data_IF_621475169971
#
_entry.id   IF_621475169971
#
_cell.length_a   1.000
_cell.length_b   1.000
_cell.length_c   1.000
_cell.angle_alpha   90.00
_cell.angle_beta   90.00
_cell.angle_gamma   90.00
#
_symmetry.space_group_name_H-M   'P 1'
#
loop_
_entity.id
_entity.type
_entity.pdbx_description
1 polymer ?
#
# COMPACT_ATOMS: atom_id res chain seq x y z
N UNK A 1 26.64 9.87 -0.13
CA UNK A 1 25.30 9.21 -1.44
C UNK A 1 24.89 8.37 0.05
N UNK A 2 23.64 8.29 0.61
CA UNK A 2 22.68 7.50 1.51
C UNK A 2 22.65 6.22 0.29
N UNK A 3 23.38 5.15 0.24
CA UNK A 3 22.18 3.98 -0.38
C UNK A 3 21.17 3.98 0.19
N UNK A 4 20.40 4.35 -0.71
CA UNK A 4 18.88 3.96 -0.42
C UNK A 4 18.59 2.50 -0.57
N UNK A 5 18.04 1.63 0.07
CA UNK A 5 17.72 0.58 -0.19
C UNK A 5 16.34 0.30 -1.35
N UNK A 6 16.59 -0.69 -2.33
CA UNK A 6 15.68 -1.00 -3.01
C UNK A 6 14.36 -0.45 -3.12
N UNK A 7 13.39 -0.04 -1.96
CA UNK A 7 12.05 0.00 -1.78
C UNK A 7 12.00 1.49 -1.54
N UNK A 8 12.96 2.23 -0.75
CA UNK A 8 13.69 3.58 -0.71
C UNK A 8 13.46 4.28 -1.96
N UNK A 9 14.43 3.20 -2.49
CA UNK A 9 14.25 4.02 -4.34
C UNK A 9 12.88 4.33 -5.22
N UNK A 10 12.35 3.46 -5.22
CA UNK A 10 11.22 3.53 -6.21
C UNK A 10 9.97 4.38 -5.14
N UNK A 11 10.35 4.35 -3.80
CA UNK A 11 9.09 5.50 -2.89
C UNK A 11 9.85 6.67 -3.59
N UNK A 12 11.01 7.08 -3.29
CA UNK A 12 11.32 8.19 -3.49
C UNK A 12 11.18 9.00 -4.60
N UNK A 13 11.58 7.79 -5.85
CA UNK A 13 11.35 8.36 -7.59
C UNK A 13 8.98 8.39 -7.64
N UNK A 14 8.53 7.63 -6.74
CA UNK A 14 7.15 7.78 -6.67
C UNK A 14 6.81 9.37 -6.45
N UNK A 15 7.51 9.38 -5.57
CA UNK A 15 7.00 10.87 -4.46
C UNK A 15 7.39 12.06 -5.26
N UNK A 16 8.66 12.25 -6.04
CA UNK A 16 9.20 13.48 -7.10
C UNK A 16 8.52 13.34 -7.99
N UNK A 17 7.92 12.07 -9.13
CA UNK A 17 6.70 11.82 -9.99
C UNK A 17 5.42 12.34 -9.56
N UNK A 18 5.49 11.27 -8.74
CA UNK A 18 3.66 11.42 -8.79
C UNK A 18 2.73 10.95 -9.10
N UNK A 19 2.85 9.99 -9.96
CA UNK A 19 2.34 9.62 -10.87
C UNK A 19 3.00 7.51 -10.88
N UNK A 20 2.65 6.60 -11.09
CA UNK A 20 2.67 5.07 -11.59
C UNK A 20 3.12 5.44 -13.24
N UNK A 21 4.33 5.48 -13.02
CA UNK A 21 5.16 5.33 -14.68
C UNK A 21 5.45 4.18 -15.24
N UNK A 22 4.91 3.58 -16.53
CA UNK A 22 5.47 2.41 -17.50
C UNK A 22 6.92 2.10 -16.23
N UNK A 23 8.20 2.84 -16.09
CA UNK A 23 9.13 2.09 -15.25
C UNK A 23 9.27 2.02 -14.15
N UNK A 24 8.18 2.69 -13.38
CA UNK A 24 7.97 2.47 -12.22
C UNK A 24 6.63 1.26 -11.53
N UNK A 25 5.97 0.91 -12.61
CA UNK A 25 5.36 -0.57 -12.48
C UNK A 25 5.97 -1.48 -12.66
N UNK A 26 7.05 -1.39 -13.71
CA UNK A 26 7.68 -2.40 -14.07
C UNK A 26 8.57 -3.10 -12.84
N UNK A 27 9.05 -1.72 -12.19
CA UNK A 27 10.31 -1.92 -11.20
C UNK A 27 9.83 -2.26 -9.78
N UNK A 28 8.52 -2.00 -9.48
CA UNK A 28 7.51 -2.51 -7.94
C UNK A 28 7.16 -3.98 -8.31
N UNK A 29 6.54 -4.16 -9.41
CA UNK A 29 6.24 -5.53 -9.77
C UNK A 29 7.77 -6.51 -10.00
N UNK A 30 8.61 -6.02 -9.92
CA UNK A 30 9.99 -6.94 -10.50
C UNK A 30 10.23 -7.08 -9.27
N UNK A 31 10.36 -6.36 -8.36
CA UNK A 31 10.76 -6.11 -6.87
C UNK A 31 10.15 -6.77 -5.97
N UNK A 32 8.58 -6.69 -5.82
CA UNK A 32 7.32 -7.37 -5.11
C UNK A 32 7.08 -8.39 -5.49
N UNK A 33 7.32 -8.99 -6.54
CA UNK A 33 6.46 -10.06 -7.52
C UNK A 33 4.94 -9.93 -7.18
N UNK A 34 3.91 -10.39 -7.62
CA UNK A 34 2.51 -10.70 -7.67
C UNK A 34 2.14 -9.65 -6.21
N UNK A 35 2.70 -9.75 -5.36
CA UNK A 35 2.08 -8.71 -4.22
C UNK A 35 1.98 -7.14 -4.73
N UNK A 36 3.52 -6.83 -5.15
CA UNK A 36 3.68 -5.33 -6.37
C UNK A 36 2.16 -5.31 -7.22
N UNK A 37 2.23 -6.35 -7.98
CA UNK A 37 1.17 -6.33 -9.37
C UNK A 37 -0.37 -5.62 -8.57
N UNK A 38 -0.89 -6.52 -7.56
CA UNK A 38 -2.26 -6.56 -7.02
C UNK A 38 -2.15 -5.50 -6.12
N UNK A 39 -1.00 -4.75 -5.55
CA UNK A 39 -0.71 -3.59 -4.69
C UNK A 39 -1.15 -2.35 -6.24
N UNK A 40 -0.93 -1.97 -7.17
CA UNK A 40 -1.31 -1.37 -8.10
C UNK A 40 -2.18 -1.08 -8.81
N UNK A 41 -3.01 -2.37 -8.95
CA UNK A 41 -4.15 -2.85 -9.35
C UNK A 41 -5.21 -2.44 -8.72
N UNK A 42 -4.71 -2.44 -7.17
CA UNK A 42 -5.64 -1.77 -5.64
C UNK A 42 -5.27 -0.24 -6.02
N UNK A 43 -4.78 0.37 -6.27
CA UNK A 43 -4.34 1.69 -6.48
C UNK A 43 -5.39 2.25 -7.53
N UNK A 44 -5.28 1.69 -8.57
CA UNK A 44 -5.71 1.96 -10.13
C UNK A 44 -7.50 1.83 -9.59
N UNK A 45 -7.84 1.02 -8.60
CA UNK A 45 -9.07 1.12 -8.70
C UNK A 45 -9.97 1.44 -7.56
N UNK A 46 -8.93 2.39 -7.07
CA UNK A 46 -9.34 2.96 -5.71
C UNK A 46 -10.03 2.71 -4.85
N UNK A 47 -9.14 1.69 -4.06
CA UNK A 47 -9.26 0.83 -3.18
C UNK A 47 -8.87 1.11 -1.79
N UNK A 48 -7.89 2.47 -1.58
CA UNK A 48 -7.00 2.68 -0.61
C UNK A 48 -8.00 4.10 0.04
N UNK A 49 -8.46 3.71 1.16
CA UNK A 49 -9.46 4.54 1.96
C UNK A 49 -8.75 5.02 2.99
N UNK A 50 -8.65 6.37 2.95
CA UNK A 50 -8.04 6.90 4.06
C UNK A 50 -9.04 7.59 5.26
N UNK A 51 -9.28 7.32 6.56
CA UNK A 51 -9.61 7.58 7.67
C UNK A 51 -8.72 8.97 8.73
N UNK A 52 -9.14 9.00 10.07
CA UNK A 52 -8.38 9.91 10.56
C UNK A 52 -7.81 8.95 11.24
N UNK A 53 -7.72 8.27 11.73
CA UNK A 53 -7.31 7.34 12.59
C UNK A 53 -5.93 6.59 11.97
N UNK A 54 -6.38 5.24 10.46
CA UNK A 54 -5.76 4.33 9.87
C UNK A 54 -6.18 4.23 8.09
N UNK A 55 -5.50 3.56 7.74
CA UNK A 55 -5.97 3.34 6.22
C UNK A 55 -6.83 2.23 6.10
N UNK A 56 -7.50 1.94 5.15
CA UNK A 56 -7.96 1.39 4.73
C UNK A 56 -8.17 0.48 3.15
N UNK A 57 -7.61 -0.96 3.14
CA UNK A 57 -7.77 -1.28 1.78
C UNK A 57 -8.30 -2.05 1.73
N UNK A 58 -9.53 -2.19 0.75
CA UNK A 58 -10.57 -3.19 0.21
C UNK A 58 -9.83 -4.36 -0.96
N UNK A 59 -9.90 -5.40 0.08
CA UNK A 59 -8.99 -6.74 -0.91
C UNK A 59 -10.55 -7.68 -1.37
N UNK A 60 -10.04 -8.41 -2.00
CA UNK A 60 -11.15 -9.05 -2.87
C UNK A 60 -12.51 -9.85 -2.01
N UNK A 61 -12.05 -10.16 -0.31
CA UNK A 61 -12.32 -10.77 0.03
C UNK A 61 -12.71 -10.28 1.85
N UNK A 62 -12.32 -9.09 1.87
CA UNK A 62 -12.54 -8.18 3.62
C UNK A 62 -11.74 -6.91 2.85
N UNK A 63 -12.15 -6.06 4.28
CA UNK A 63 -11.28 -4.51 4.46
C UNK A 63 -9.99 -5.04 5.34
N UNK A 64 -9.01 -4.50 4.77
CA UNK A 64 -7.96 -4.53 5.73
C UNK A 64 -7.03 -3.36 5.94
N UNK A 65 -7.21 -3.32 7.33
CA UNK A 65 -6.75 -2.25 8.69
C UNK A 65 -5.12 -1.66 7.91
N UNK A 66 -4.77 -0.68 8.02
CA UNK A 66 -2.98 -0.55 7.42
C UNK A 66 -2.83 0.70 8.16
N UNK A 67 -2.20 0.47 9.36
CA UNK A 67 -1.50 1.30 10.64
C UNK A 67 0.31 1.54 10.54
N UNK A 68 1.01 2.14 10.31
CA UNK A 68 2.04 2.41 11.04
C UNK A 68 3.40 0.88 9.87
N UNK A 69 2.95 0.94 8.24
CA UNK A 69 3.37 0.03 8.23
C UNK A 69 3.12 -1.75 8.26
N UNK A 70 2.24 -1.53 9.06
CA UNK A 70 1.13 -2.86 9.42
C UNK A 70 -0.06 -3.07 8.75
N UNK A 71 -0.03 -4.46 8.81
CA UNK A 71 -1.66 -4.69 7.78
C UNK A 71 -2.17 -5.88 8.70
N UNK A 72 -3.31 -5.88 9.09
CA UNK A 72 -4.22 -7.19 9.44
C UNK A 72 -4.70 -8.43 8.71
N UNK A 73 -3.52 -8.35 7.23
CA UNK A 73 -4.25 -9.29 6.72
C UNK A 73 -3.59 -10.44 7.38
N UNK A 74 -4.20 -12.17 6.54
CA UNK A 74 -3.37 -13.09 6.92
C UNK A 74 -1.72 -13.05 6.46
N UNK A 75 -1.61 -12.39 5.54
CA UNK A 75 -0.18 -12.36 4.38
C UNK A 75 0.76 -11.99 5.30
N UNK A 76 0.27 -10.64 5.67
CA UNK A 76 1.48 -10.45 6.55
C UNK A 76 1.46 -11.03 8.16
N UNK A 77 0.71 -11.79 8.27
CA UNK A 77 0.46 -12.35 9.93
C UNK A 77 1.73 -13.72 9.27
N UNK A 78 1.68 -14.17 8.79
CA UNK A 78 2.08 -15.38 8.35
C UNK A 78 3.22 -16.05 6.93
N UNK A 79 3.15 -14.76 6.35
CA UNK A 79 3.98 -15.05 5.37
C UNK A 79 5.41 -13.86 4.76
N UNK A 80 5.37 -13.26 5.45
CA UNK A 80 6.24 -11.82 5.87
C UNK A 80 7.34 -12.06 6.34
N UNK A 81 8.80 -12.21 5.72
CA UNK A 81 9.87 -12.14 6.73
C UNK A 81 10.21 -10.79 7.36
N UNK A 82 10.51 -10.70 8.74
CA UNK A 82 10.45 -9.19 9.07
C UNK A 82 11.71 -8.96 8.64
N UNK A 83 12.48 -10.24 8.43
CA UNK A 83 14.24 -9.38 8.52
C UNK A 83 14.41 -8.86 6.38
N UNK A 84 13.30 -8.83 5.75
CA UNK A 84 13.37 -8.62 4.68
C UNK A 84 12.34 -7.62 4.25
N UNK A 85 12.98 -6.24 4.32
CA UNK A 85 12.76 -4.89 3.79
C UNK A 85 11.67 -4.69 2.51
N UNK A 86 11.79 -5.79 1.63
CA UNK A 86 10.91 -5.82 0.18
C UNK A 86 10.12 -7.06 0.57
N UNK A 87 9.77 -7.99 1.59
CA UNK A 87 9.04 -8.82 2.13
C UNK A 87 7.69 -7.92 2.47
N UNK A 88 6.82 -7.08 1.71
CA UNK A 88 5.74 -6.77 1.92
C UNK A 88 4.43 -7.29 1.74
N UNK A 89 3.42 -7.42 2.20
CA UNK A 89 2.17 -7.62 1.94
C UNK A 89 1.33 -6.39 0.96
N UNK A 90 0.71 -7.03 -0.06
CA UNK A 90 0.00 -5.88 -1.38
C UNK A 90 -0.34 -5.03 -0.59
N UNK A 91 -1.31 -5.05 0.41
CA UNK A 91 -1.79 -3.79 1.18
C UNK A 91 -0.97 -2.93 2.04
N UNK A 92 0.33 -2.86 2.56
CA UNK A 92 1.00 -2.23 2.80
C UNK A 92 1.53 -1.56 1.43
N UNK A 93 2.07 -2.26 0.67
CA UNK A 93 2.34 -1.46 -0.64
C UNK A 93 1.63 -0.74 -1.36
N UNK A 94 0.36 -1.04 -1.43
CA UNK A 94 -1.33 -0.35 -1.78
C UNK A 94 -1.01 0.95 -1.06
N UNK A 95 -0.96 0.65 -0.01
CA UNK A 95 -0.80 2.31 0.75
C UNK A 95 0.00 3.05 0.56
N UNK A 96 1.75 2.56 0.43
CA UNK A 96 2.50 2.99 0.38
C UNK A 96 2.51 3.86 -0.93
N UNK A 97 1.79 3.37 -1.97
CA UNK A 97 1.98 4.11 -3.60
C UNK A 97 1.45 4.54 -3.84
N UNK A 98 -0.33 4.77 -3.28
CA UNK A 98 -1.11 5.32 -2.92
C UNK A 98 -0.95 6.73 -2.14
N UNK A 99 -0.40 6.88 -1.06
CA UNK A 99 -0.02 7.88 -0.34
C UNK A 99 0.71 8.97 -1.56
N UNK A 100 1.70 8.33 -1.99
CA UNK A 100 2.71 9.07 -2.74
C UNK A 100 2.55 9.61 -4.03
N UNK A 101 1.60 9.12 -4.65
CA UNK A 101 0.73 9.41 -5.77
C UNK A 101 -0.82 10.45 -5.62
N UNK A 102 -1.04 10.66 -4.27
CA UNK A 102 -2.50 11.55 -4.19
C UNK A 102 -3.43 10.66 -4.00
N UNK A 103 -3.09 9.24 -4.75
CA UNK A 103 -4.87 8.63 -4.28
C UNK A 103 -5.03 7.89 -3.19
N UNK A 104 -4.94 8.33 -2.21
CA UNK A 104 -5.75 7.74 -1.41
C UNK A 104 -7.39 8.54 -1.14
N UNK A 105 -8.54 7.81 -0.71
CA UNK A 105 -9.74 8.01 -1.02
C UNK A 105 -9.73 8.50 0.27
N UNK A 106 -9.54 10.12 0.75
CA UNK A 106 -10.33 10.37 1.88
C UNK A 106 -11.27 10.73 2.54
N UNK A 107 -11.83 10.02 3.36
CA UNK A 107 -13.16 10.15 4.21
C UNK A 107 -12.63 11.03 5.69
N UNK A 108 -13.57 12.04 5.58
CA UNK A 108 -13.37 12.58 7.18
C UNK A 108 -14.24 12.11 7.98
N UNK A 109 -14.14 11.06 8.50
CA UNK A 109 -15.08 10.46 9.58
C UNK A 109 -13.79 9.54 10.43
N UNK A 110 -14.81 9.09 11.57
CA UNK A 110 -13.51 7.98 11.96
C UNK A 110 -14.34 6.65 11.66
N UNK A 111 -13.48 5.43 11.95
CA UNK A 111 -14.60 4.04 10.95
C UNK A 111 -15.15 3.57 12.07
N UNK A 112 -15.44 3.97 13.33
CA UNK A 112 -16.36 3.69 13.95
C UNK A 112 -17.43 4.02 13.93
N UNK A 113 -17.51 5.20 13.00
CA UNK A 113 -19.22 5.49 12.89
C UNK A 113 -19.58 5.62 11.23
N UNK A 114 -18.73 4.56 10.59
CA UNK A 114 -19.17 3.72 9.35
C UNK A 114 -19.14 2.45 10.03
N UNK A 115 -18.24 1.34 10.97
CA UNK A 115 -18.94 0.05 10.59
C UNK A 115 -19.90 -0.27 11.42
N UNK A 116 -20.43 0.85 12.10
CA UNK A 116 -22.50 0.75 11.97
C UNK A 116 -23.23 0.30 10.94
N UNK A 117 -23.00 0.54 9.64
CA UNK A 117 -23.79 0.14 8.60
C UNK A 117 -23.43 -0.91 7.81
N UNK A 118 -22.70 -1.81 8.38
CA UNK A 118 -21.81 -2.89 7.40
C UNK A 118 -22.64 -4.42 8.05
#
# INVERSE_FOLDING_TARGET
MTKHGPVERWQADLADVGELTPELVERISRLHGDRGVRAIEAVAERRVKGYRDFTVVVGHADEYVVEDGTCTCKDARYNIDPDDPTDECWHVLAVQIARRIGHVDVHDMWYSDVREFL
#
